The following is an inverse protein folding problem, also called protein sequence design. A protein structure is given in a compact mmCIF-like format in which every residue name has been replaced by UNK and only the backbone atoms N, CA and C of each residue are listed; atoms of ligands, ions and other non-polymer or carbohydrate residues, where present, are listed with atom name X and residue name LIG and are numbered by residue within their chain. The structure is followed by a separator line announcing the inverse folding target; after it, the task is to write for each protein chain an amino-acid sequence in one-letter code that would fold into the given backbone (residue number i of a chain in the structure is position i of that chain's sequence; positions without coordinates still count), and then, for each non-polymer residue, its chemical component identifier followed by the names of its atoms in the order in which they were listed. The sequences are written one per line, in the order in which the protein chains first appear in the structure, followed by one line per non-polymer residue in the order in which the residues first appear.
data_IF_780597692358
#
_entry.id   IF_780597692358
#
_cell.length_a   1.000
_cell.length_b   1.000
_cell.length_c   1.000
_cell.angle_alpha   90.00
_cell.angle_beta   90.00
_cell.angle_gamma   90.00
#
_symmetry.space_group_name_H-M   'P 1'
#
loop_
_entity.id
_entity.type
_entity.pdbx_description
1 polymer ?
#
# COMPACT_ATOMS: atom_id res chain seq x y z
N UNK A 1 -55.14 -18.94 -67.24
CA UNK A 1 -53.76 -18.39 -68.59
C UNK A 1 -52.69 -17.58 -67.64
N UNK A 2 -51.38 -17.76 -67.83
CA UNK A 2 -50.46 -17.32 -67.42
C UNK A 2 -50.15 -15.98 -66.38
N UNK A 3 -49.41 -15.66 -65.22
CA UNK A 3 -48.14 -16.47 -64.80
C UNK A 3 -47.40 -15.82 -63.46
N UNK A 4 -46.46 -16.67 -62.87
CA UNK A 4 -45.53 -15.86 -62.39
C UNK A 4 -45.13 -15.06 -61.31
N UNK A 5 -44.92 -15.41 -60.27
CA UNK A 5 -43.78 -14.99 -59.86
C UNK A 5 -43.40 -15.59 -58.50
N UNK A 6 -42.26 -16.41 -58.10
CA UNK A 6 -41.79 -16.85 -56.83
C UNK A 6 -40.55 -15.86 -56.85
N UNK A 7 -40.49 -15.21 -55.59
CA UNK A 7 -39.42 -14.71 -55.03
C UNK A 7 -38.58 -15.45 -54.17
N UNK A 8 -37.77 -15.66 -54.66
CA UNK A 8 -36.27 -16.15 -54.05
C UNK A 8 -34.93 -15.01 -53.07
N UNK A 9 -35.63 -15.13 -51.68
CA UNK A 9 -35.14 -14.81 -50.85
C UNK A 9 -33.72 -15.57 -50.41
N UNK A 10 -32.09 -14.64 -51.16
CA UNK A 10 -31.41 -14.59 -50.98
C UNK A 10 -30.66 -14.14 -49.71
N UNK A 11 -30.61 -14.96 -48.83
CA UNK A 11 -30.27 -14.91 -47.39
C UNK A 11 -28.67 -14.30 -47.09
N UNK A 12 -28.36 -13.35 -47.65
CA UNK A 12 -26.94 -13.24 -47.36
C UNK A 12 -25.83 -13.12 -46.20
N UNK A 13 -25.56 -14.69 -45.63
CA UNK A 13 -24.66 -14.66 -44.73
C UNK A 13 -23.92 -13.43 -44.58
N UNK A 14 -23.41 -12.49 -43.41
CA UNK A 14 -22.82 -11.44 -43.38
C UNK A 14 -21.91 -12.27 -42.36
N UNK A 15 -20.40 -12.52 -42.82
CA UNK A 15 -19.21 -13.49 -41.71
C UNK A 15 -19.30 -12.33 -40.51
N UNK A 16 -19.67 -12.04 -39.74
CA UNK A 16 -19.49 -11.26 -38.44
C UNK A 16 -18.00 -11.85 -38.03
N UNK A 17 -17.02 -11.29 -38.91
CA UNK A 17 -15.48 -11.11 -38.17
C UNK A 17 -15.44 -11.08 -37.08
N UNK A 18 -15.59 -11.69 -35.56
CA UNK A 18 -14.37 -11.55 -34.56
C UNK A 18 -13.48 -10.73 -34.73
N UNK A 19 -13.04 -9.23 -34.42
CA UNK A 19 -12.03 -8.64 -34.44
C UNK A 19 -11.44 -9.32 -33.33
N UNK A 20 -10.42 -10.34 -33.16
CA UNK A 20 -9.86 -10.84 -31.99
C UNK A 20 -8.93 -9.66 -31.72
N UNK A 21 -8.37 -9.28 -30.36
CA UNK A 21 -7.04 -8.31 -30.49
C UNK A 21 -6.23 -9.32 -29.82
N UNK A 22 -5.08 -8.61 -31.17
CA UNK A 22 -4.46 -9.23 -31.48
C UNK A 22 -3.26 -9.14 -29.91
N UNK A 23 -2.62 -11.01 -29.35
CA UNK A 23 -1.84 -11.01 -28.50
C UNK A 23 -0.77 -9.36 -28.21
N UNK A 24 -0.24 -9.22 -26.68
CA UNK A 24 -0.04 -8.25 -26.75
C UNK A 24 1.93 -8.62 -27.07
N UNK A 25 2.29 -8.12 -27.80
CA UNK A 25 3.88 -8.25 -28.34
C UNK A 25 4.47 -8.18 -26.81
N UNK A 26 6.04 -8.62 -27.06
CA UNK A 26 7.02 -8.54 -25.64
C UNK A 26 7.22 -7.22 -25.41
N UNK A 27 7.15 -6.26 -26.29
CA UNK A 27 7.30 -4.67 -26.04
C UNK A 27 6.40 -3.91 -25.11
N UNK A 28 5.04 -4.50 -25.30
CA UNK A 28 3.62 -4.07 -24.80
C UNK A 28 3.95 -4.72 -23.34
N UNK A 29 4.25 -6.07 -23.43
CA UNK A 29 4.27 -6.94 -21.91
C UNK A 29 5.29 -6.46 -21.04
N UNK A 30 6.69 -6.00 -21.76
CA UNK A 30 7.76 -5.34 -21.30
C UNK A 30 7.58 -3.84 -20.05
N UNK A 31 6.36 -2.94 -21.39
CA UNK A 31 5.56 -1.93 -20.53
C UNK A 31 4.70 -2.52 -19.58
N UNK A 32 3.85 -3.40 -19.74
CA UNK A 32 2.85 -3.49 -18.89
C UNK A 32 3.48 -4.27 -17.35
N UNK A 33 4.69 -4.77 -17.58
CA UNK A 33 5.70 -5.02 -16.05
C UNK A 33 6.26 -4.10 -15.58
N UNK A 34 6.19 -3.01 -16.30
CA UNK A 34 7.16 -1.53 -16.17
C UNK A 34 5.90 -0.74 -15.36
N UNK A 35 4.88 -0.57 -15.52
CA UNK A 35 3.56 -0.10 -14.71
C UNK A 35 3.34 -0.74 -13.56
N UNK A 36 3.38 -2.08 -13.80
CA UNK A 36 3.28 -2.85 -12.52
C UNK A 36 4.47 -2.58 -11.41
N UNK A 37 5.51 -1.96 -11.79
CA UNK A 37 6.65 -1.98 -10.80
C UNK A 37 6.60 -0.18 -10.13
N UNK A 38 6.30 0.99 -11.29
CA UNK A 38 5.64 1.89 -10.68
C UNK A 38 4.55 1.74 -9.22
N UNK A 39 3.59 0.91 -9.90
CA UNK A 39 2.31 0.60 -8.71
C UNK A 39 2.55 -0.29 -7.53
N UNK A 40 3.44 -0.94 -7.66
CA UNK A 40 4.34 -1.29 -6.65
C UNK A 40 5.02 -0.68 -5.48
N UNK A 41 6.09 0.42 -6.66
CA UNK A 41 6.16 1.45 -5.52
C UNK A 41 5.76 2.32 -4.70
N UNK A 42 4.05 2.92 -5.79
CA UNK A 42 3.02 3.25 -4.87
C UNK A 42 2.67 2.79 -3.66
N UNK A 43 2.80 1.38 -3.58
CA UNK A 43 2.05 0.80 -2.93
C UNK A 43 3.08 0.40 -1.19
N UNK A 44 4.50 1.20 -2.06
CA UNK A 44 5.27 0.40 -0.49
C UNK A 44 6.13 -0.66 -0.77
N UNK A 45 5.88 -1.45 -1.71
CA UNK A 45 6.44 -2.62 -1.81
C UNK A 45 7.69 -2.55 -2.74
N UNK A 46 8.90 -2.63 -2.73
CA UNK A 46 9.99 -2.47 -3.25
C UNK A 46 10.33 -4.08 -3.72
N UNK A 47 9.87 -5.42 -3.40
CA UNK A 47 10.66 -6.25 -3.49
C UNK A 47 9.68 -6.55 -5.16
N UNK A 48 7.87 -6.33 -5.02
CA UNK A 48 7.42 -6.39 -5.79
C UNK A 48 7.74 -5.40 -7.13
N UNK A 49 7.72 -4.05 -6.79
CA UNK A 49 8.73 -2.99 -7.75
C UNK A 49 9.86 -3.94 -8.48
N UNK A 50 10.67 -4.34 -8.06
CA UNK A 50 12.31 -5.14 -8.02
C UNK A 50 11.85 -6.18 -9.29
N UNK A 51 10.91 -6.80 -8.95
CA UNK A 51 10.67 -7.67 -9.70
C UNK A 51 9.69 -7.79 -11.08
N UNK A 52 8.99 -6.67 -10.99
CA UNK A 52 8.18 -6.38 -12.11
C UNK A 52 9.14 -5.36 -13.21
N UNK A 53 9.95 -4.78 -12.69
CA UNK A 53 11.26 -4.02 -13.19
C UNK A 53 12.29 -4.99 -14.23
N UNK A 54 12.63 -6.01 -13.50
CA UNK A 54 13.27 -7.30 -13.95
C UNK A 54 12.66 -8.42 -14.63
N UNK A 55 11.39 -8.32 -15.15
CA UNK A 55 10.32 -9.28 -16.23
C UNK A 55 10.43 -8.08 -16.94
N UNK A 56 10.02 -7.11 -17.21
CA UNK A 56 10.10 -5.57 -17.90
C UNK A 56 11.27 -5.78 -19.15
N UNK A 57 12.80 -6.31 -18.29
CA UNK A 57 14.11 -6.14 -18.46
C UNK A 57 14.04 -7.29 -19.80
N UNK A 58 13.46 -8.43 -18.68
CA UNK A 58 13.90 -9.97 -19.74
C UNK A 58 12.84 -9.51 -20.99
N UNK A 59 12.03 -9.23 -21.10
CA UNK A 59 11.12 -8.95 -22.36
C UNK A 59 11.71 -8.42 -23.41
N UNK A 60 11.87 -6.84 -22.81
CA UNK A 60 13.05 -5.71 -23.78
C UNK A 60 14.40 -5.33 -22.80
N UNK A 61 15.64 -5.93 -23.27
CA UNK A 61 16.78 -5.51 -22.45
C UNK A 61 17.44 -4.13 -22.61
N UNK A 62 16.47 -3.81 -23.96
CA UNK A 62 17.25 -2.11 -24.34
C UNK A 62 16.15 -1.42 -23.53
N UNK A 63 15.29 -1.73 -22.96
CA UNK A 63 14.18 -0.94 -22.02
C UNK A 63 14.59 0.04 -20.68
N UNK A 64 14.91 1.50 -21.55
CA UNK A 64 15.52 2.69 -20.42
C UNK A 64 15.12 3.01 -19.66
N UNK A 65 13.94 2.50 -19.59
CA UNK A 65 13.08 3.31 -18.18
C UNK A 65 12.82 2.43 -17.24
N UNK A 66 12.41 1.17 -17.39
CA UNK A 66 12.72 0.13 -16.74
C UNK A 66 14.18 -0.12 -15.91
N UNK A 67 15.50 0.13 -16.67
CA UNK A 67 16.58 0.01 -16.39
C UNK A 67 16.69 1.09 -15.33
N UNK A 68 16.22 2.46 -15.45
CA UNK A 68 16.67 3.48 -14.79
C UNK A 68 16.17 3.39 -13.56
N UNK A 69 14.89 3.06 -13.19
CA UNK A 69 13.63 2.79 -12.65
C UNK A 69 14.05 1.55 -11.51
N UNK A 70 14.99 0.44 -11.87
CA UNK A 70 15.67 -0.77 -10.93
C UNK A 70 16.74 0.08 -10.28
N UNK A 71 17.49 0.94 -10.93
CA UNK A 71 18.99 1.90 -10.57
C UNK A 71 18.48 2.90 -9.42
N UNK A 72 17.24 3.34 -9.52
CA UNK A 72 16.72 4.28 -8.78
C UNK A 72 16.44 3.26 -7.25
N UNK A 73 15.53 2.29 -7.59
CA UNK A 73 15.01 1.66 -6.87
C UNK A 73 15.83 0.51 -5.58
N UNK A 74 17.05 0.59 -6.52
CA UNK A 74 17.97 0.24 -5.02
C UNK A 74 18.45 1.14 -4.59
N UNK A 75 18.22 2.68 -3.94
CA UNK A 75 18.62 3.38 -3.60
C UNK A 75 17.61 4.19 -2.50
N UNK A 76 16.02 4.07 -2.90
CA UNK A 76 15.00 4.36 -2.65
C UNK A 76 14.22 3.02 -1.75
N UNK A 77 14.68 1.82 -2.11
CA UNK A 77 13.86 0.79 -1.51
C UNK A 77 13.62 0.85 -0.19
N UNK A 78 14.48 1.53 1.44
CA UNK A 78 14.21 1.41 2.55
C UNK A 78 12.66 2.33 2.26
N UNK A 79 13.45 3.49 2.13
CA UNK A 79 12.29 4.78 2.29
C UNK A 79 10.47 4.02 1.58
N UNK A 80 10.71 3.25 0.51
CA UNK A 80 9.62 2.36 -0.28
C UNK A 80 8.80 1.04 1.17
N UNK A 81 9.36 0.76 1.26
CA UNK A 81 9.32 -0.12 2.59
C UNK A 81 8.76 0.36 3.82
N UNK A 82 9.44 1.13 4.37
CA UNK A 82 8.84 2.36 5.40
C UNK A 82 7.67 2.98 4.94
N UNK A 83 7.59 3.36 3.78
CA UNK A 83 6.14 4.28 3.22
C UNK A 83 5.00 3.03 3.38
N UNK A 84 5.49 1.66 2.62
CA UNK A 84 3.86 0.41 2.97
C UNK A 84 4.10 0.00 3.84
N UNK A 85 5.12 -0.16 4.95
CA UNK A 85 5.03 -0.39 6.52
C UNK A 85 4.13 0.69 7.45
N UNK A 86 3.89 2.32 7.02
CA UNK A 86 3.16 2.75 7.17
C UNK A 86 1.63 2.92 6.49
N UNK A 87 1.61 2.38 4.88
CA UNK A 87 0.02 2.17 4.84
C UNK A 87 -0.36 0.91 4.77
N UNK A 88 -0.25 0.28 5.51
CA UNK A 88 -0.21 -1.10 5.91
C UNK A 88 -0.77 -0.83 7.20
N UNK A 89 0.47 0.18 7.96
CA UNK A 89 -0.48 0.07 9.58
C UNK A 89 -1.72 0.96 9.18
N UNK A 90 -1.96 2.31 8.85
CA UNK A 90 -3.21 3.34 9.14
C UNK A 90 -3.86 2.59 8.25
N UNK A 91 -3.92 1.48 7.70
CA UNK A 91 -5.07 0.76 6.58
C UNK A 91 -6.06 -0.20 8.15
N UNK A 92 -5.09 -0.59 8.95
CA UNK A 92 -6.11 -1.21 10.30
C UNK A 92 -6.78 -0.19 10.86
N UNK A 93 -8.11 -1.25 10.76
CA UNK A 93 -9.50 -0.56 11.19
C UNK A 93 -9.47 -0.98 12.79
N UNK A 94 -9.86 -0.20 13.96
CA UNK A 94 -10.04 -0.34 14.94
C UNK A 94 -11.07 -0.19 15.57
N UNK A 95 -12.11 -1.17 15.46
CA UNK A 95 -13.40 -0.83 16.49
C UNK A 95 -14.12 -0.15 17.44
N UNK A 96 -12.77 -0.24 18.50
CA UNK A 96 -13.01 0.40 19.60
C UNK A 96 -11.79 0.72 20.30
N UNK A 97 -11.20 1.55 20.29
CA UNK A 97 -9.84 2.11 21.25
C UNK A 97 -10.23 3.08 22.36
N UNK A 98 -10.37 2.58 23.62
CA UNK A 98 -10.53 3.39 24.92
C UNK A 98 -9.49 3.03 25.88
N UNK A 99 -8.99 4.31 26.40
CA UNK A 99 -8.29 4.37 27.72
C UNK A 99 -8.49 5.41 28.58
N UNK A 100 -8.33 5.28 29.95
CA UNK A 100 -8.57 6.10 31.04
C UNK A 100 -7.51 6.61 31.64
N UNK A 101 -6.90 7.65 31.57
CA UNK A 101 -5.44 7.85 32.24
C UNK A 101 -4.27 7.18 32.36
N UNK A 102 -4.11 6.46 30.82
CA UNK A 102 -2.97 5.66 30.91
C UNK A 102 -1.80 6.16 30.60
N UNK A 103 -0.80 6.47 30.70
CA UNK A 103 0.75 6.66 30.11
C UNK A 103 0.80 6.41 28.59
N UNK A 104 1.29 7.23 28.39
CA UNK A 104 1.96 6.77 26.78
C UNK A 104 2.57 5.73 26.51
N UNK A 105 3.37 4.79 27.38
CA UNK A 105 3.32 3.32 27.26
C UNK A 105 2.62 1.76 27.30
N UNK A 106 1.75 2.21 28.30
CA UNK A 106 0.57 1.58 27.80
C UNK A 106 -0.57 1.53 26.76
N UNK A 107 -0.62 2.82 26.46
CA UNK A 107 -1.15 3.06 25.00
C UNK A 107 -0.77 2.84 23.93
N UNK A 108 0.50 2.63 23.40
CA UNK A 108 1.50 2.05 22.73
C UNK A 108 1.43 1.12 22.59
N UNK A 109 1.47 0.01 23.76
CA UNK A 109 1.47 -1.70 24.26
C UNK A 109 -0.23 -1.73 23.53
N UNK A 110 -0.86 -1.73 24.35
CA UNK A 110 -2.46 -1.54 24.24
C UNK A 110 -2.94 -1.60 22.38
N UNK A 111 -2.20 -0.11 21.80
CA UNK A 111 -2.61 -0.33 20.37
C UNK A 111 -1.98 -1.48 19.59
N UNK A 112 -0.36 -1.65 19.83
CA UNK A 112 0.26 -2.76 19.27
C UNK A 112 -0.32 -4.38 19.35
N UNK A 113 -1.22 -4.24 20.33
CA UNK A 113 -1.78 -5.60 20.78
C UNK A 113 -2.92 -5.76 19.63
N UNK A 114 -3.87 -4.57 19.92
CA UNK A 114 -4.96 -4.13 19.02
C UNK A 114 -4.86 -4.29 17.23
N UNK A 115 -3.64 -3.72 16.71
CA UNK A 115 -3.41 -3.58 15.58
C UNK A 115 -3.52 -5.08 15.02
N UNK A 116 -2.26 -5.63 15.98
CA UNK A 116 -1.82 -7.29 15.57
C UNK A 116 -2.90 -8.00 15.59
N UNK A 117 -4.06 -8.19 16.58
CA UNK A 117 -5.33 -9.19 16.37
C UNK A 117 -6.32 -8.69 15.15
N UNK A 118 -6.37 -7.19 15.12
CA UNK A 118 -7.58 -6.69 13.91
C UNK A 118 -6.58 -7.17 12.52
N UNK A 119 -5.28 -7.06 12.35
CA UNK A 119 -4.49 -7.40 11.11
C UNK A 119 -4.34 -9.15 10.97
N UNK A 120 -4.76 -10.09 11.87
CA UNK A 120 -4.64 -10.91 11.93
C UNK A 120 -2.99 -11.64 11.90
N UNK A 121 -1.93 -10.42 12.81
CA UNK A 121 -0.57 -10.92 12.56
C UNK A 121 0.21 -9.89 11.29
N UNK A 122 -1.10 -9.65 10.41
CA UNK A 122 -0.04 -8.68 9.05
C UNK A 122 1.18 -7.75 9.62
N UNK A 123 -0.05 -6.68 10.75
CA UNK A 123 1.00 -5.79 11.09
C UNK A 123 1.23 -5.69 12.73
N UNK A 124 2.57 -6.38 12.81
CA UNK A 124 3.21 -6.00 14.31
C UNK A 124 4.01 -4.74 14.48
N UNK A 125 3.58 -3.94 15.37
CA UNK A 125 4.47 -2.34 14.95
C UNK A 125 5.06 -2.48 16.69
N UNK A 126 6.45 -2.11 15.97
CA UNK A 126 7.50 -1.77 16.45
C UNK A 126 7.92 -0.24 17.14
N UNK A 127 7.50 0.04 18.48
CA UNK A 127 7.74 1.10 19.30
C UNK A 127 8.71 1.37 20.14
N UNK A 128 9.61 2.36 19.57
CA UNK A 128 10.96 2.86 19.98
C UNK A 128 10.75 4.17 20.84
N UNK A 129 10.00 4.35 22.16
CA UNK A 129 10.19 5.41 22.76
C UNK A 129 11.83 6.14 22.92
N UNK A 130 12.05 7.41 22.51
CA UNK A 130 13.39 8.33 23.25
C UNK A 130 12.88 8.96 23.50
N UNK A 131 12.92 9.49 24.87
CA UNK A 131 12.59 10.40 25.77
C UNK A 131 13.38 10.46 27.01
N UNK A 132 14.83 11.01 26.33
CA UNK A 132 15.75 10.63 27.70
C UNK A 132 15.91 11.64 28.48
N UNK A 133 14.67 12.53 29.00
CA UNK A 133 14.74 13.93 29.54
C UNK A 133 13.55 13.40 30.58
N UNK A 134 12.77 12.23 29.96
CA UNK A 134 11.31 12.05 30.26
C UNK A 134 10.20 12.94 30.25
N UNK A 135 10.18 13.67 29.67
CA UNK A 135 9.04 14.70 29.13
C UNK A 135 7.91 14.58 28.90
N UNK A 136 7.68 12.89 28.57
CA UNK A 136 6.55 12.09 28.31
C UNK A 136 5.84 11.69 29.34
N UNK A 137 6.84 11.23 30.68
CA UNK A 137 6.24 10.40 31.57
C UNK A 137 5.25 10.65 32.21
N UNK A 138 4.45 11.80 31.85
CA UNK A 138 3.88 13.00 33.09
C UNK A 138 2.48 12.73 32.34
N UNK A 139 2.36 12.01 30.78
CA UNK A 139 1.34 12.09 30.54
C UNK A 139 0.39 11.06 30.63
N UNK A 140 -1.38 11.86 30.60
CA UNK A 140 -2.19 11.03 30.74
C UNK A 140 -3.40 10.97 29.52
N UNK A 141 -3.32 10.12 29.15
CA UNK A 141 -4.31 9.91 28.15
C UNK A 141 -5.47 8.83 28.56
N UNK A 142 -6.30 10.25 28.21
CA UNK A 142 -7.48 9.45 28.03
C UNK A 142 -8.69 9.85 26.10
N UNK A 143 -9.44 8.72 26.22
CA UNK A 143 -9.74 8.78 24.72
C UNK A 143 -11.20 7.81 25.17
N UNK A 144 -11.70 7.73 23.94
CA UNK A 144 -13.02 7.02 23.12
C UNK A 144 -13.09 7.28 22.04
N UNK A 145 -12.46 6.37 21.12
CA UNK A 145 -12.83 5.96 19.77
C UNK A 145 -13.02 4.69 19.50
N UNK A 146 -13.75 5.18 17.98
CA UNK A 146 -14.91 3.94 17.60
C UNK A 146 -14.62 3.71 16.07
N UNK A 147 -14.09 2.69 15.46
CA UNK A 147 -13.97 2.29 13.81
C UNK A 147 -13.43 3.27 13.23
N UNK A 148 -11.80 3.39 14.06
CA UNK A 148 -11.00 4.58 13.56
C UNK A 148 -9.47 3.80 12.94
N UNK A 149 -9.26 4.12 12.07
CA UNK A 149 -7.92 4.23 11.37
C UNK A 149 -6.53 3.94 12.75
N UNK A 150 -5.96 3.10 12.95
CA UNK A 150 -4.74 3.28 13.89
C UNK A 150 -3.78 4.33 13.59
N UNK A 151 -3.57 5.17 12.73
CA UNK A 151 -2.26 6.08 12.14
C UNK A 151 -3.17 7.40 12.83
N UNK A 152 -4.42 7.34 12.64
CA UNK A 152 -5.38 8.11 13.54
C UNK A 152 -5.43 8.71 14.98
N UNK A 153 -5.65 6.95 15.67
CA UNK A 153 -5.44 6.69 16.82
C UNK A 153 -4.13 7.41 17.62
N UNK A 154 -3.33 6.73 16.34
CA UNK A 154 -1.76 7.40 16.91
C UNK A 154 -1.11 8.76 16.97
N UNK A 155 -2.12 9.24 16.34
CA UNK A 155 -1.97 10.61 15.99
C UNK A 155 -2.88 11.21 17.09
N UNK A 156 -3.52 10.91 17.44
CA UNK A 156 -4.64 11.14 19.07
C UNK A 156 -3.55 10.89 20.23
N UNK A 157 -2.69 9.90 20.19
CA UNK A 157 -1.66 9.71 21.22
C UNK A 157 -0.71 10.38 21.35
N UNK A 158 0.09 10.74 20.04
CA UNK A 158 0.76 11.57 19.98
C UNK A 158 0.25 13.05 20.88
N UNK A 159 -0.72 13.44 20.38
CA UNK A 159 -0.92 15.33 20.23
C UNK A 159 -1.84 15.12 22.28
N UNK A 160 -2.00 14.31 22.64
CA UNK A 160 -2.60 13.79 24.29
C UNK A 160 -0.80 14.05 24.52
N UNK A 161 0.14 13.47 24.54
CA UNK A 161 1.16 13.24 25.29
C UNK A 161 1.90 14.13 24.95
N UNK A 162 2.34 15.20 23.76
CA UNK A 162 2.83 16.11 23.09
C UNK A 162 4.08 15.57 22.51
N UNK A 163 3.90 14.27 22.02
CA UNK A 163 5.05 13.98 21.01
C UNK A 163 5.06 14.00 19.38
N UNK A 164 6.00 13.46 18.68
CA UNK A 164 5.78 12.88 17.35
C UNK A 164 6.08 11.55 17.02
N UNK A 165 5.52 10.98 16.22
CA UNK A 165 5.64 9.81 15.50
C UNK A 165 6.67 9.51 14.00
N UNK A 166 7.40 8.85 14.00
CA UNK A 166 8.07 9.34 12.71
C UNK A 166 8.10 7.77 12.87
N UNK A 167 8.06 7.09 10.98
CA UNK A 167 8.42 5.48 10.88
C UNK A 167 9.55 5.32 10.33
N UNK A 168 10.11 4.58 10.93
CA UNK A 168 11.14 3.88 10.35
C UNK A 168 11.38 2.72 9.52
N UNK A 169 12.07 2.13 8.50
CA UNK A 169 12.57 1.19 7.99
C UNK A 169 12.11 -0.57 9.02
N UNK A 170 12.24 0.09 10.35
CA UNK A 170 11.68 -0.89 11.01
C UNK A 170 10.94 -0.96 12.44
N UNK A 171 11.06 0.30 12.67
CA UNK A 171 10.61 1.12 13.82
C UNK A 171 9.53 2.05 13.97
N UNK A 172 8.65 2.59 14.92
CA UNK A 172 8.01 3.63 14.80
C UNK A 172 8.64 4.44 15.91
N UNK A 173 9.24 5.32 15.67
CA UNK A 173 10.05 6.18 16.98
C UNK A 173 9.50 7.32 17.22
N UNK A 174 8.77 7.35 18.51
CA UNK A 174 7.86 8.45 19.36
C UNK A 174 9.26 9.32 20.20
N UNK A 175 9.34 10.95 19.80
CA UNK A 175 9.79 11.51 20.41
C UNK A 175 9.42 12.75 21.17
N UNK A 176 9.65 13.35 22.33
CA UNK A 176 8.65 14.57 22.55
C UNK A 176 8.77 15.35 21.55
N UNK A 177 7.33 16.34 21.54
CA UNK A 177 7.56 17.55 20.35
C UNK A 177 8.42 18.80 21.13
N UNK A 178 9.13 19.02 20.24
CA UNK A 178 10.37 19.97 20.46
C UNK A 178 9.39 21.62 20.58
#
# INVERSE_FOLDING_TARGET
MKSIIACIVVAAFVSQSSAETPAPTPAQQAEQFYRQGQAAEQAGDPVAAQKAYTEALKLNPGFANARYSLGQLKITSGAIATKGRELKFGAVIIPEFKLDGATLQEALDALCVIIEKQSKGEVAPNFIVQDPKAQLASAKISLNLKSMPSKAILQYLMDQSGANARFDEHAIVISPRS
#
